data_IF_017505824564
#
_entry.id   IF_017505824564
#
_cell.length_a   1.000
_cell.length_b   1.000
_cell.length_c   1.000
_cell.angle_alpha   90.00
_cell.angle_beta   90.00
_cell.angle_gamma   90.00
#
_symmetry.space_group_name_H-M   'P 1'
#
loop_
_entity.id
_entity.type
_entity.pdbx_description
1 polymer ?
#
# COMPACT_ATOMS: atom_id res chain seq x y z
N UNK A 1 0.56 18.70 -2.62
CA UNK A 1 0.04 17.76 -3.58
C UNK A 1 -1.41 17.05 -3.52
N UNK A 2 -1.83 17.29 -2.18
CA UNK A 2 -3.48 16.93 -2.04
C UNK A 2 -4.22 17.46 -2.72
N UNK A 3 -3.68 18.95 -2.66
CA UNK A 3 -4.60 20.46 -3.40
C UNK A 3 -5.10 19.54 -4.87
N UNK A 4 -3.75 19.42 -5.67
CA UNK A 4 -3.79 19.30 -7.16
C UNK A 4 -4.31 17.95 -7.57
N UNK A 5 -4.78 16.67 -6.48
CA UNK A 5 -5.21 15.39 -7.02
C UNK A 5 -6.71 15.78 -6.90
N UNK A 6 -7.50 16.85 -6.13
CA UNK A 6 -8.71 17.02 -6.10
C UNK A 6 -9.47 17.63 -6.92
N UNK A 7 -8.51 18.41 -8.30
CA UNK A 7 -8.75 19.01 -8.77
C UNK A 7 -9.39 18.36 -10.31
N UNK A 8 -8.63 17.39 -10.48
CA UNK A 8 -8.60 16.30 -11.36
C UNK A 8 -9.80 15.38 -11.80
N UNK A 9 -10.27 15.76 -13.14
CA UNK A 9 -11.58 14.60 -12.73
C UNK A 9 -10.84 13.11 -13.10
N UNK A 10 -12.00 12.35 -12.43
CA UNK A 10 -11.68 10.88 -12.25
C UNK A 10 -11.03 9.97 -13.92
N UNK A 11 -11.39 10.78 -14.92
CA UNK A 11 -10.96 9.85 -16.04
C UNK A 11 -9.18 10.35 -16.16
N UNK A 12 -8.90 11.58 -15.82
CA UNK A 12 -7.36 12.09 -15.49
C UNK A 12 -6.74 11.19 -14.96
N UNK A 13 -7.51 10.78 -13.62
CA UNK A 13 -7.00 10.22 -12.88
C UNK A 13 -6.51 9.20 -12.77
N UNK A 14 -6.77 8.23 -13.53
CA UNK A 14 -6.68 6.82 -13.90
C UNK A 14 -4.97 6.96 -14.96
N UNK A 15 -4.65 7.91 -16.11
CA UNK A 15 -3.89 8.17 -16.45
C UNK A 15 -2.43 8.97 -15.44
N UNK A 16 -3.23 9.35 -14.74
CA UNK A 16 -1.98 9.79 -13.16
C UNK A 16 -1.86 9.14 -12.94
N UNK A 17 -2.57 8.13 -12.36
CA UNK A 17 -2.46 6.92 -10.87
C UNK A 17 -1.55 5.99 -11.27
N UNK A 18 -1.59 5.70 -12.76
CA UNK A 18 0.04 4.36 -13.55
C UNK A 18 1.09 5.29 -13.37
N UNK A 19 1.00 6.91 -13.75
CA UNK A 19 2.50 7.91 -13.87
C UNK A 19 2.73 7.58 -12.55
N UNK A 20 2.38 7.79 -11.17
CA UNK A 20 2.31 7.68 -9.84
C UNK A 20 3.03 6.36 -9.64
N UNK A 21 2.23 5.84 -9.77
CA UNK A 21 2.43 3.89 -9.85
C UNK A 21 3.65 4.19 -10.27
N UNK A 22 4.20 4.40 -11.44
CA UNK A 22 5.76 3.95 -12.05
C UNK A 22 6.78 4.66 -11.25
N UNK A 23 6.65 6.04 -10.94
CA UNK A 23 7.55 6.95 -10.32
C UNK A 23 7.75 6.24 -8.93
N UNK A 24 6.64 6.22 -7.91
CA UNK A 24 6.62 5.47 -7.02
C UNK A 24 7.48 4.20 -6.67
N UNK A 25 7.00 3.34 -7.76
CA UNK A 25 7.98 1.86 -8.14
C UNK A 25 10.05 2.06 -8.59
N UNK A 26 9.54 3.33 -9.03
CA UNK A 26 10.90 3.58 -9.75
C UNK A 26 11.69 4.04 -8.30
N UNK A 27 10.81 4.86 -7.24
CA UNK A 27 11.41 5.37 -6.07
C UNK A 27 12.10 3.89 -5.32
N UNK A 28 10.87 3.05 -5.32
CA UNK A 28 11.88 1.82 -4.75
C UNK A 28 12.82 1.48 -4.81
N UNK A 29 13.54 1.82 -6.59
CA UNK A 29 15.07 1.12 -6.75
C UNK A 29 16.03 2.18 -6.42
N UNK A 30 15.97 3.66 -5.74
CA UNK A 30 16.86 4.13 -5.54
C UNK A 30 17.10 3.56 -4.18
N UNK A 31 17.67 2.88 -3.87
CA UNK A 31 17.89 2.39 -2.68
C UNK A 31 18.66 2.82 -1.20
N UNK A 32 19.50 3.90 -1.74
CA UNK A 32 21.11 4.08 -0.75
C UNK A 32 20.29 4.77 -0.17
N UNK A 33 19.57 5.69 0.04
CA UNK A 33 18.92 6.90 1.43
C UNK A 33 18.00 6.63 2.04
N UNK A 34 17.75 6.69 3.80
CA UNK A 34 16.85 6.66 4.61
C UNK A 34 15.97 7.70 4.07
N UNK A 35 16.13 8.93 3.66
CA UNK A 35 15.21 9.96 3.56
C UNK A 35 14.38 9.76 2.49
N UNK A 36 14.92 8.82 1.58
CA UNK A 36 13.78 8.76 0.24
C UNK A 36 12.57 7.28 0.57
N UNK A 37 13.20 6.58 2.09
CA UNK A 37 12.62 5.94 2.15
C UNK A 37 10.79 6.25 2.73
N UNK A 38 10.77 6.98 3.86
CA UNK A 38 9.94 8.35 4.12
C UNK A 38 8.94 8.44 3.49
N UNK A 39 9.87 9.67 2.32
CA UNK A 39 9.05 10.09 1.42
C UNK A 39 8.10 9.24 0.50
N UNK A 40 9.09 7.77 0.27
CA UNK A 40 8.44 7.35 -0.95
C UNK A 40 6.97 6.36 -0.33
N UNK A 41 7.39 5.96 1.31
CA UNK A 41 5.94 5.42 1.93
C UNK A 41 5.48 6.35 2.37
N UNK A 42 5.22 7.49 2.56
CA UNK A 42 4.04 8.71 2.53
C UNK A 42 3.29 8.77 1.28
N UNK A 43 4.14 8.38 -0.41
CA UNK A 43 4.08 8.99 -1.34
C UNK A 43 3.17 7.62 -1.55
N UNK A 44 2.95 6.02 -1.56
CA UNK A 44 2.24 5.12 -1.14
C UNK A 44 0.79 5.34 -0.99
N UNK A 45 1.26 5.86 0.67
CA UNK A 45 -0.25 6.29 1.09
C UNK A 45 -1.17 7.25 0.58
N UNK A 46 -0.30 8.11 -0.05
CA UNK A 46 -1.29 9.27 -0.73
C UNK A 46 -1.52 8.65 -2.03
N UNK A 47 -0.70 7.59 -2.59
CA UNK A 47 -1.49 7.37 -4.04
C UNK A 47 -2.51 6.39 -3.57
N UNK A 48 -2.48 4.93 -2.43
CA UNK A 48 -3.98 4.41 -1.97
C UNK A 48 -4.68 5.13 -1.70
N UNK A 49 -4.70 5.97 -0.80
CA UNK A 49 -6.10 6.75 -0.59
C UNK A 49 -6.70 7.65 -1.66
N UNK A 50 -6.03 7.79 -2.65
CA UNK A 50 -6.62 8.39 -4.14
C UNK A 50 -7.17 7.60 -5.27
N UNK A 51 -6.95 5.72 -4.68
CA UNK A 51 -7.48 4.87 -5.26
C UNK A 51 -9.24 5.25 -5.98
N UNK A 52 -9.97 5.09 -6.11
CA UNK A 52 -11.38 4.58 -5.84
C UNK A 52 -11.65 2.92 -5.81
N UNK A 53 -12.49 3.23 -4.53
CA UNK A 53 -12.98 1.99 -3.91
C UNK A 53 -12.76 0.53 -4.80
N UNK A 54 -13.53 0.71 -6.03
CA UNK A 54 -14.17 -0.41 -6.76
C UNK A 54 -12.51 -0.83 -7.35
N UNK A 55 -11.56 0.20 -7.68
CA UNK A 55 -10.39 -0.08 -8.87
C UNK A 55 -9.38 -0.46 -6.96
N UNK A 56 -9.25 -0.27 -5.91
CA UNK A 56 -8.76 -0.23 -4.83
C UNK A 56 -8.69 -2.20 -5.23
N UNK A 57 -9.83 -2.09 -4.14
CA UNK A 57 -10.61 -3.99 -4.31
C UNK A 57 -9.68 -4.61 -5.17
N UNK A 58 -9.43 -4.62 -6.30
CA UNK A 58 -9.33 -5.23 -7.90
C UNK A 58 -7.89 -5.30 -7.61
N UNK A 59 -7.06 -3.92 -7.18
CA UNK A 59 -5.42 -3.69 -7.34
C UNK A 59 -4.65 -4.20 -6.00
N UNK A 60 -5.47 -4.32 -4.93
CA UNK A 60 -4.79 -4.77 -3.59
C UNK A 60 -3.78 -5.89 -3.52
N UNK A 61 -3.84 -6.81 -3.95
CA UNK A 61 -2.53 -8.01 -3.72
C UNK A 61 -1.48 -7.01 -4.74
N UNK A 62 -1.97 -6.72 -6.16
CA UNK A 62 -0.89 -5.98 -6.86
C UNK A 62 -0.11 -5.01 -5.84
N UNK A 63 -0.76 -3.91 -5.41
CA UNK A 63 -0.30 -2.54 -4.47
C UNK A 63 0.63 -3.54 -3.42
N UNK A 64 0.15 -4.25 -2.56
CA UNK A 64 1.16 -4.79 -1.36
C UNK A 64 2.38 -5.60 -2.48
N UNK A 65 1.69 -6.86 -2.95
CA UNK A 65 2.91 -7.22 -3.82
C UNK A 65 3.96 -6.23 -4.21
N UNK A 66 3.75 -4.78 -4.43
CA UNK A 66 5.37 -4.33 -5.15
C UNK A 66 5.66 -3.39 -4.07
N UNK A 67 5.43 -3.35 -2.70
CA UNK A 67 5.83 -3.27 -1.66
C UNK A 67 6.96 -4.49 -0.67
N UNK A 68 6.57 -5.97 -1.07
CA UNK A 68 6.54 -6.77 -0.83
C UNK A 68 8.35 -6.81 -0.81
N UNK A 69 9.09 -5.83 -1.60
CA UNK A 69 10.71 -5.46 -1.68
C UNK A 69 11.25 -5.09 -0.58
N UNK A 70 10.57 -3.88 -0.26
CA UNK A 70 10.73 -2.65 1.12
C UNK A 70 10.08 -3.43 2.27
N UNK A 71 8.89 -3.70 2.16
CA UNK A 71 8.34 -4.35 3.90
C UNK A 71 9.15 -5.86 4.66
N UNK A 72 10.46 -6.22 3.63
CA UNK A 72 11.28 -7.39 4.15
C UNK A 72 12.40 -6.11 5.27
N UNK A 73 12.77 -5.51 4.47
CA UNK A 73 13.85 -4.60 5.33
C UNK A 73 13.06 -3.53 5.88
N UNK A 74 12.29 -2.93 5.20
CA UNK A 74 11.65 -1.91 5.82
C UNK A 74 10.44 -1.33 6.54
N UNK A 75 10.04 -2.43 6.71
CA UNK A 75 8.37 -2.98 7.39
C UNK A 75 8.21 -1.58 7.79
N UNK A 76 8.51 -0.95 9.15
CA UNK A 76 7.89 0.13 10.15
C UNK A 76 7.94 1.08 8.97
N UNK A 77 8.71 1.41 8.20
CA UNK A 77 8.36 3.06 7.51
C UNK A 77 7.15 2.73 6.28
N UNK A 78 6.46 1.57 5.66
CA UNK A 78 5.76 1.27 4.94
C UNK A 78 4.36 0.66 5.96
N UNK A 79 4.54 0.59 6.94
CA UNK A 79 3.39 0.00 7.57
C UNK A 79 1.84 0.84 7.94
N UNK A 80 2.20 2.07 7.40
CA UNK A 80 1.00 3.41 7.92
C UNK A 80 0.12 2.58 6.58
N UNK A 81 1.03 2.32 5.42
CA UNK A 81 0.31 1.68 4.17
C UNK A 81 -0.39 0.76 4.35
N UNK A 82 0.07 -0.59 5.07
CA UNK A 82 -0.84 -1.58 5.08
C UNK A 82 -1.86 -1.55 6.34
N UNK A 83 -1.54 -0.79 7.66
CA UNK A 83 -2.69 -0.41 7.96
C UNK A 83 -3.98 0.38 7.39
N UNK A 84 -3.41 1.54 6.60
CA UNK A 84 -4.52 1.89 5.83
C UNK A 84 -5.88 0.72 5.18
N UNK A 85 -4.74 0.25 4.34
CA UNK A 85 -5.28 -1.19 3.54
C UNK A 85 -6.46 -2.15 4.29
N UNK A 86 -5.77 -2.61 5.56
CA UNK A 86 -6.37 -3.35 6.27
C UNK A 86 -7.58 -2.73 7.35
N UNK A 87 -7.24 -1.80 7.68
CA UNK A 87 -8.11 -1.00 8.78
C UNK A 87 -9.11 0.15 8.39
N UNK A 88 -8.43 0.73 7.21
CA UNK A 88 -9.40 1.88 6.95
C UNK A 88 -10.35 1.49 6.17
N UNK A 89 -9.83 0.84 5.17
CA UNK A 89 -10.20 0.54 3.79
C UNK A 89 -10.86 -0.38 3.97
N UNK A 90 -11.14 -1.30 5.23
CA UNK A 90 -11.67 -2.55 5.30
C UNK A 90 -12.78 -3.12 4.38
N UNK A 91 -13.89 -2.01 4.41
CA UNK A 91 -15.00 -2.31 3.99
C UNK A 91 -14.90 -2.57 2.62
N UNK A 92 -14.36 -1.87 1.88
CA UNK A 92 -13.59 -2.30 0.32
C UNK A 92 -12.53 -3.53 0.21
N UNK A 93 -11.67 -3.61 1.41
CA UNK A 93 -10.82 -4.46 0.98
C UNK A 93 -11.51 -6.03 1.63
N UNK A 94 -12.44 -6.12 2.29
CA UNK A 94 -12.62 -7.70 2.84
C UNK A 94 -12.45 -8.92 1.98
N UNK A 95 -12.79 -8.99 0.95
CA UNK A 95 -12.84 -9.93 -0.15
C UNK A 95 -11.40 -10.57 -0.66
N UNK A 96 -10.89 -9.64 -0.71
CA UNK A 96 -9.35 -9.51 -1.44
C UNK A 96 -8.81 -9.60 -0.36
N UNK A 97 -8.63 -9.32 1.14
CA UNK A 97 -7.61 -9.28 1.83
C UNK A 97 -6.91 -10.32 2.20
N UNK A 98 -7.26 -11.67 2.72
CA UNK A 98 -7.49 -12.95 2.24
C UNK A 98 -6.00 -13.41 1.48
N UNK A 99 -6.44 -12.36 0.12
CA UNK A 99 -4.96 -13.09 -0.90
C UNK A 99 -3.58 -11.87 -0.78
N UNK A 100 -3.82 -11.56 0.25
CA UNK A 100 -2.59 -10.89 1.27
C UNK A 100 -1.71 -11.92 1.91
N UNK A 101 -2.04 -13.28 2.37
CA UNK A 101 -1.55 -13.98 2.91
C UNK A 101 0.24 -14.41 2.93
N UNK A 102 0.67 -13.96 1.69
CA UNK A 102 1.87 -13.95 1.30
C UNK A 102 3.27 -13.05 2.44
N UNK A 103 2.26 -11.99 3.22
CA UNK A 103 2.63 -11.10 4.35
C UNK A 103 3.39 -12.35 5.50
N UNK A 104 2.84 -13.32 5.64
CA UNK A 104 3.00 -14.27 6.62
C UNK A 104 4.42 -14.40 6.94
N UNK A 105 4.96 -14.49 5.62
CA UNK A 105 6.56 -14.91 5.08
C UNK A 105 7.08 -13.74 5.58
N UNK A 106 6.84 -12.88 5.67
CA UNK A 106 7.65 -11.36 6.54
C UNK A 106 7.76 -11.65 7.95
N UNK A 107 9.48 -11.98 8.58
CA UNK A 107 9.68 -11.86 9.58
C UNK A 107 9.44 -10.39 10.21
N UNK A 108 8.34 -9.70 10.89
CA UNK A 108 8.58 -8.52 11.71
C UNK A 108 8.14 -8.47 12.96
N UNK A 109 9.18 -8.31 13.86
CA UNK A 109 8.50 -8.62 15.28
C UNK A 109 7.92 -7.21 15.82
N UNK A 110 7.19 -5.91 14.68
CA UNK A 110 6.46 -5.24 15.48
C UNK A 110 4.87 -5.42 15.44
N UNK A 111 4.56 -5.49 16.88
CA UNK A 111 3.47 -5.46 17.43
C UNK A 111 2.17 -5.28 16.52
N UNK A 112 2.61 -3.87 15.80
CA UNK A 112 1.61 -3.12 14.73
C UNK A 112 1.32 -4.41 13.53
N UNK A 113 3.01 -4.83 12.86
CA UNK A 113 2.47 -5.92 11.93
C UNK A 113 2.18 -6.72 12.09
N UNK A 114 1.91 -7.75 13.33
CA UNK A 114 1.17 -8.52 14.34
C UNK A 114 -0.22 -8.59 14.05
N UNK A 115 -0.82 -7.16 13.98
CA UNK A 115 -1.91 -6.83 13.95
C UNK A 115 -2.50 -7.07 12.35
N UNK A 116 -1.98 -6.24 11.94
CA UNK A 116 -2.12 -6.66 10.32
C UNK A 116 -2.35 -7.92 9.96
N UNK A 117 -1.43 -8.53 10.42
CA UNK A 117 -1.25 -10.21 9.82
C UNK A 117 -2.63 -11.43 10.68
N UNK A 118 -3.06 -10.63 11.80
CA UNK A 118 -4.19 -11.49 12.55
C UNK A 118 -5.67 -10.77 12.15
N UNK A 119 -5.52 -10.21 11.36
CA UNK A 119 -6.28 -9.63 10.44
C UNK A 119 -6.79 -10.39 8.89
N UNK A 120 -5.36 -10.15 8.15
CA UNK A 120 -5.10 -11.38 7.25
C UNK A 120 -6.04 -13.05 7.44
N UNK A 121 -5.21 -13.26 8.64
CA UNK A 121 -5.71 -14.60 8.68
C UNK A 121 -7.20 -15.03 9.49
N UNK A 122 -7.67 -14.00 9.90
CA UNK A 122 -9.16 -14.16 10.00
C UNK A 122 -10.32 -13.75 8.87
N UNK A 123 -9.61 -13.51 7.86
CA UNK A 123 -10.36 -13.47 6.80
C UNK A 123 -9.96 -14.47 5.86
N UNK A 124 -8.62 -15.67 6.24
CA UNK A 124 -8.66 -16.58 5.53
C UNK A 124 -9.20 -17.42 5.73
N UNK A 125 -9.95 -18.94 4.82
CA UNK A 125 -10.94 -19.61 5.40
C UNK A 125 -10.29 -20.68 5.64
#
# INVERSE_FOLDING_TARGET
MQLFLSLIGSRKVNRLRVKILSTVKIGLQFQPRLYYLDANAQLWLTYVSLIDDQDLCQMLTDIVANLLPVLADHTEAFLPVLEYLVFEKRAVTKDSIACLHFLDSINCTSERFKLVQAEIEKATP
#
